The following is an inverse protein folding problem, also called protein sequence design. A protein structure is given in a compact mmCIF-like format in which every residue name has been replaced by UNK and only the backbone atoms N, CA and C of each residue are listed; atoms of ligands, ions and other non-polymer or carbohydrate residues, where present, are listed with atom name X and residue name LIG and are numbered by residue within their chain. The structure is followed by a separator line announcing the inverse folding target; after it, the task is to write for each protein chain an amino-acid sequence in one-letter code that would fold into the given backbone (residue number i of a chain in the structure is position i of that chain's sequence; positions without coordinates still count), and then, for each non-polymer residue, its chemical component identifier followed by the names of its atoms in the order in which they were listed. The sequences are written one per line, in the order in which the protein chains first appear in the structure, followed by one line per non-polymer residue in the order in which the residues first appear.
data_IF_105077386494
#
_entry.id   IF_105077386494
#
_cell.length_a   1.000
_cell.length_b   1.000
_cell.length_c   1.000
_cell.angle_alpha   90.00
_cell.angle_beta   90.00
_cell.angle_gamma   90.00
#
_symmetry.space_group_name_H-M   'P 1'
#
loop_
_entity.id
_entity.type
_entity.pdbx_description
1 polymer ?
#
# COMPACT_ATOMS: atom_id res chain seq x y z
N UNK A 1 28.11 -34.29 -8.13
CA UNK A 1 28.77 -33.29 -8.34
C UNK A 1 27.71 -32.20 -9.08
N UNK A 2 27.07 -31.45 -7.94
CA UNK A 2 26.26 -30.53 -8.48
C UNK A 2 26.59 -29.30 -9.79
N UNK A 3 26.10 -28.89 -10.32
CA UNK A 3 26.64 -27.83 -10.78
C UNK A 3 26.66 -26.71 -10.25
N UNK A 4 27.61 -25.66 -10.67
CA UNK A 4 27.90 -24.10 -10.06
C UNK A 4 27.27 -23.42 -10.03
N UNK A 5 26.39 -22.23 -9.15
CA UNK A 5 25.49 -21.42 -9.35
C UNK A 5 26.66 -20.49 -10.10
N UNK A 6 26.91 -19.78 -11.05
CA UNK A 6 27.41 -18.96 -11.69
C UNK A 6 26.21 -17.51 -11.38
N UNK A 7 26.45 -16.69 -10.27
CA UNK A 7 26.14 -15.06 -10.05
C UNK A 7 26.77 -14.45 -11.19
N UNK A 8 26.09 -13.91 -11.95
CA UNK A 8 26.49 -13.16 -12.79
C UNK A 8 26.42 -11.43 -12.44
N UNK A 9 27.57 -11.25 -12.07
CA UNK A 9 27.80 -9.56 -11.47
C UNK A 9 26.67 -8.96 -11.77
N UNK A 10 26.13 -7.78 -10.76
CA UNK A 10 24.98 -7.06 -11.32
C UNK A 10 25.72 -5.81 -12.20
N UNK A 11 25.81 -5.79 -14.08
CA UNK A 11 26.54 -4.73 -14.56
C UNK A 11 26.20 -3.39 -14.11
N UNK A 12 27.51 -2.48 -13.78
CA UNK A 12 27.72 -1.07 -13.11
C UNK A 12 26.74 -0.36 -14.17
N UNK A 13 25.04 -0.83 -14.50
CA UNK A 13 24.39 0.92 -14.99
C UNK A 13 24.26 1.95 -14.10
N UNK A 14 24.38 2.61 -14.11
CA UNK A 14 24.50 3.96 -13.08
C UNK A 14 22.67 4.00 -12.66
N UNK A 15 23.21 4.20 -10.88
CA UNK A 15 21.59 4.23 -10.61
C UNK A 15 20.80 5.09 -11.14
N UNK A 16 19.28 4.91 -11.06
CA UNK A 16 18.32 5.98 -11.89
C UNK A 16 18.63 7.06 -10.43
N UNK A 17 18.28 8.57 -10.85
CA UNK A 17 18.62 9.27 -10.49
C UNK A 17 17.16 9.64 -8.93
N UNK A 18 17.78 9.74 -8.37
CA UNK A 18 16.34 9.93 -7.32
C UNK A 18 16.11 11.60 -6.53
N UNK A 19 15.51 11.98 -6.07
CA UNK A 19 14.51 13.16 -5.96
C UNK A 19 14.33 13.85 -7.07
N UNK A 20 14.01 12.99 -8.72
CA UNK A 20 13.33 13.90 -9.64
C UNK A 20 11.93 14.60 -9.28
N UNK A 21 11.55 13.89 -8.34
CA UNK A 21 9.78 14.29 -8.13
C UNK A 21 8.57 14.03 -9.34
N UNK A 22 9.09 13.33 -9.96
CA UNK A 22 8.66 12.02 -11.94
C UNK A 22 8.06 11.18 -11.22
N UNK A 23 7.00 11.05 -11.55
CA UNK A 23 7.15 9.08 -11.85
C UNK A 23 8.19 8.33 -12.77
N UNK A 24 8.48 7.56 -12.78
CA UNK A 24 9.88 6.91 -13.16
C UNK A 24 9.47 5.46 -13.47
N UNK A 25 10.33 4.36 -13.73
CA UNK A 25 10.15 3.48 -14.33
C UNK A 25 11.52 2.62 -14.08
N UNK A 26 11.96 1.33 -13.20
CA UNK A 26 12.70 0.53 -12.79
C UNK A 26 12.65 -1.07 -13.50
N UNK A 27 13.21 -1.06 -14.44
CA UNK A 27 13.61 -2.90 -14.58
C UNK A 27 14.28 -3.50 -13.43
N UNK A 28 13.54 -4.63 -13.19
CA UNK A 28 13.77 -5.40 -12.01
C UNK A 28 14.78 -6.68 -12.14
N UNK A 29 14.11 -7.20 -13.25
CA UNK A 29 14.64 -8.30 -13.81
C UNK A 29 13.19 -9.65 -13.55
N UNK A 30 13.76 -10.58 -13.74
CA UNK A 30 12.82 -11.68 -13.50
C UNK A 30 12.06 -11.65 -11.92
N UNK A 31 10.69 -11.88 -11.74
CA UNK A 31 9.97 -12.07 -10.46
C UNK A 31 9.17 -13.19 -10.84
N UNK A 32 9.30 -14.38 -9.44
CA UNK A 32 8.39 -15.33 -9.34
C UNK A 32 7.29 -15.01 -8.36
N UNK A 33 6.17 -15.15 -8.43
CA UNK A 33 5.05 -14.84 -7.78
C UNK A 33 5.52 -15.97 -6.86
N UNK A 34 4.69 -15.61 -5.22
CA UNK A 34 5.03 -16.46 -4.23
C UNK A 34 3.82 -18.01 -4.53
N UNK A 35 2.98 -17.64 -4.95
CA UNK A 35 1.75 -18.19 -5.41
C UNK A 35 2.23 -19.59 -6.82
N UNK A 36 3.35 -19.16 -7.22
CA UNK A 36 3.76 -20.04 -8.33
C UNK A 36 3.42 -19.45 -9.69
N UNK A 37 3.22 -19.90 -10.39
CA UNK A 37 2.98 -19.67 -12.57
C UNK A 37 4.22 -19.17 -12.99
N UNK A 38 3.89 -18.64 -14.08
CA UNK A 38 4.88 -17.72 -14.90
C UNK A 38 5.50 -16.89 -14.21
N UNK A 39 6.88 -16.98 -14.54
CA UNK A 39 7.70 -15.56 -13.81
C UNK A 39 7.60 -14.48 -14.79
N UNK A 40 7.24 -13.31 -14.38
CA UNK A 40 7.08 -11.78 -14.88
C UNK A 40 8.68 -11.40 -14.79
N UNK A 41 8.61 -10.40 -16.36
CA UNK A 41 9.38 -9.74 -16.01
C UNK A 41 9.00 -8.04 -15.37
N UNK A 42 9.83 -7.91 -14.16
CA UNK A 42 9.33 -6.78 -13.48
C UNK A 42 9.80 -5.48 -13.75
N UNK A 43 8.29 -4.58 -13.83
CA UNK A 43 8.87 -3.14 -14.25
C UNK A 43 8.40 -2.87 -12.68
N UNK A 44 8.71 -1.83 -12.27
CA UNK A 44 8.20 -1.01 -11.32
C UNK A 44 7.85 0.35 -11.85
N UNK A 45 6.80 1.23 -11.94
CA UNK A 45 6.68 2.34 -11.38
C UNK A 45 7.31 3.01 -10.13
N UNK A 46 7.58 4.04 -10.03
CA UNK A 46 7.76 5.01 -9.00
C UNK A 46 8.03 6.39 -9.27
N UNK A 47 7.89 6.53 -7.96
CA UNK A 47 7.89 8.26 -7.63
C UNK A 47 9.28 8.70 -6.36
N UNK A 48 9.99 9.34 -6.44
CA UNK A 48 10.99 9.72 -5.37
C UNK A 48 11.03 10.88 -5.06
N UNK A 49 10.95 11.89 -4.40
CA UNK A 49 11.27 12.95 -3.86
C UNK A 49 11.83 13.45 -2.50
N UNK A 50 12.54 14.20 -2.94
CA UNK A 50 13.35 14.42 -1.83
C UNK A 50 14.98 14.07 -1.93
N UNK A 51 15.92 14.11 -0.86
CA UNK A 51 17.20 13.96 -0.63
C UNK A 51 17.67 12.26 -1.03
N UNK A 52 18.73 12.01 -1.60
CA UNK A 52 18.80 10.67 -1.75
C UNK A 52 19.43 10.04 -0.45
N UNK A 53 19.72 8.50 -1.09
CA UNK A 53 19.62 7.71 0.51
C UNK A 53 20.42 7.87 1.48
N UNK A 54 21.13 8.80 1.94
CA UNK A 54 22.15 9.26 2.32
C UNK A 54 21.16 9.86 4.13
N UNK A 55 20.02 10.16 3.44
CA UNK A 55 18.80 11.12 4.35
C UNK A 55 18.02 9.84 5.07
N UNK A 56 17.52 10.08 5.80
CA UNK A 56 16.38 9.29 6.51
C UNK A 56 15.34 8.91 4.76
N UNK A 57 14.75 8.03 4.67
CA UNK A 57 14.02 7.41 3.66
C UNK A 57 12.96 7.31 4.61
N UNK A 58 11.70 7.08 3.60
CA UNK A 58 10.09 7.28 4.52
C UNK A 58 9.59 6.39 2.51
N UNK A 59 8.90 5.11 2.99
CA UNK A 59 7.99 4.62 1.68
C UNK A 59 6.46 4.83 2.19
N UNK A 60 5.83 5.35 1.26
CA UNK A 60 4.54 5.65 1.13
C UNK A 60 3.37 4.16 0.12
N UNK A 61 2.66 3.91 0.38
CA UNK A 61 1.98 2.98 -0.09
C UNK A 61 0.97 2.86 -0.80
N UNK A 62 0.33 3.05 -1.94
CA UNK A 62 -1.10 3.55 -2.24
C UNK A 62 -2.20 2.48 -1.94
N UNK A 63 -3.57 3.23 -2.33
CA UNK A 63 -4.76 1.87 -1.78
C UNK A 63 -5.25 1.31 -3.31
N UNK A 64 -6.43 1.15 -3.44
CA UNK A 64 -6.58 -0.10 -4.53
C UNK A 64 -6.49 0.52 -6.26
N UNK A 65 -7.24 2.10 -5.71
CA UNK A 65 -7.18 2.67 -7.63
C UNK A 65 -6.09 4.07 -7.51
N UNK A 66 -4.65 3.42 -6.82
CA UNK A 66 -4.26 4.85 -5.94
C UNK A 66 -2.70 4.16 -7.36
N UNK A 67 -1.87 5.69 -7.31
CA UNK A 67 -0.75 5.00 -7.81
C UNK A 67 0.56 5.67 -7.41
N UNK A 68 1.73 5.41 -8.15
CA UNK A 68 3.31 6.22 -7.47
C UNK A 68 2.70 7.58 -7.42
N UNK A 69 2.24 8.35 -7.61
CA UNK A 69 2.19 9.99 -7.75
C UNK A 69 1.59 10.22 -6.68
N UNK A 70 1.90 9.47 -5.34
CA UNK A 70 1.38 10.52 -3.94
C UNK A 70 1.70 12.00 -3.81
N UNK A 71 3.05 12.66 -3.87
CA UNK A 71 3.04 13.98 -3.78
C UNK A 71 2.32 15.11 -4.87
N UNK A 72 2.19 14.21 -5.67
CA UNK A 72 1.50 15.07 -7.13
C UNK A 72 -0.21 14.41 -7.11
N UNK A 73 -0.71 14.19 -6.43
CA UNK A 73 -2.22 13.47 -6.69
C UNK A 73 -2.65 13.35 -4.81
N UNK A 74 -2.46 12.05 -4.48
CA UNK A 74 -3.42 11.26 -3.00
C UNK A 74 -3.04 11.83 -1.68
N UNK A 75 -1.72 12.26 -1.65
CA UNK A 75 -1.11 12.76 -0.51
C UNK A 75 -0.75 13.77 -0.97
N UNK A 76 -0.41 14.70 -2.17
CA UNK A 76 0.06 15.90 -1.75
C UNK A 76 0.09 16.94 -0.83
N UNK A 77 -1.36 17.33 -0.14
CA UNK A 77 -1.28 18.16 1.46
C UNK A 77 -0.17 17.78 2.08
N UNK A 78 0.42 16.34 2.37
CA UNK A 78 1.31 15.67 3.09
C UNK A 78 2.99 15.87 2.80
N UNK A 79 3.23 15.61 1.54
CA UNK A 79 4.51 15.83 0.71
C UNK A 79 4.99 16.81 0.13
N UNK A 80 5.76 17.36 0.30
CA UNK A 80 6.90 18.84 -0.29
C UNK A 80 7.34 19.85 0.80
N UNK A 81 8.20 20.92 0.66
CA UNK A 81 8.69 21.52 1.29
C UNK A 81 7.91 22.15 2.38
N UNK A 82 8.70 21.48 3.98
CA UNK A 82 7.35 22.28 5.47
C UNK A 82 6.89 21.52 5.36
N UNK A 83 6.46 20.42 4.97
CA UNK A 83 5.03 19.63 4.94
C UNK A 83 5.70 18.65 5.82
N UNK A 84 5.10 17.70 6.46
CA UNK A 84 5.40 16.80 7.61
C UNK A 84 6.12 15.52 6.76
N UNK A 85 6.08 15.22 5.81
CA UNK A 85 6.94 14.62 4.89
C UNK A 85 7.83 15.51 4.24
N UNK A 86 8.44 16.28 4.69
CA UNK A 86 9.73 17.49 4.57
C UNK A 86 10.75 17.30 3.32
N UNK A 87 10.47 17.18 2.09
CA UNK A 87 11.12 16.36 0.83
C UNK A 87 12.60 17.61 0.81
N UNK A 88 12.95 18.77 1.90
CA UNK A 88 14.22 19.26 1.67
C UNK A 88 14.90 18.26 2.84
N UNK A 89 14.71 17.45 3.66
CA UNK A 89 14.65 16.65 4.80
C UNK A 89 15.13 15.43 4.92
N UNK A 90 14.01 14.35 4.07
CA UNK A 90 14.11 13.05 4.20
C UNK A 90 13.41 12.99 2.80
N UNK A 91 13.81 11.52 2.36
CA UNK A 91 13.79 11.39 1.28
C UNK A 91 12.23 10.66 1.08
N UNK A 92 11.32 10.89 0.10
CA UNK A 92 9.91 9.86 -0.14
C UNK A 92 9.83 9.15 -1.09
N UNK A 93 9.57 7.99 -1.04
CA UNK A 93 9.54 6.71 -2.07
C UNK A 93 8.03 6.26 -2.16
N UNK A 94 7.54 6.45 -3.65
CA UNK A 94 6.40 5.68 -3.36
C UNK A 94 6.56 4.79 -4.51
N UNK A 95 5.92 3.73 -4.51
CA UNK A 95 6.33 2.37 -5.58
C UNK A 95 4.57 2.71 -6.40
N UNK A 96 4.60 2.12 -7.25
CA UNK A 96 3.49 1.42 -7.97
C UNK A 96 2.92 0.01 -7.58
N UNK A 97 2.17 -0.44 -7.60
CA UNK A 97 1.95 -2.06 -6.89
C UNK A 97 1.92 -2.56 -8.53
N UNK A 98 2.64 -4.11 -7.86
CA UNK A 98 2.87 -5.25 -8.72
C UNK A 98 0.96 -5.67 -9.29
N UNK A 99 0.93 -5.92 -10.38
CA UNK A 99 -0.54 -6.63 -11.17
C UNK A 99 -1.17 -4.78 -10.89
N UNK A 100 -0.87 -3.37 -10.98
CA UNK A 100 -1.69 -2.24 -10.76
C UNK A 100 -1.09 -1.59 -12.03
N UNK A 101 -1.86 -0.78 -12.12
CA UNK A 101 -1.78 0.08 -13.09
C UNK A 101 -0.63 1.45 -13.48
N UNK A 102 -0.36 2.16 -14.24
CA UNK A 102 0.54 3.35 -14.23
C UNK A 102 2.18 3.28 -14.52
N UNK A 103 2.17 1.69 -15.39
CA UNK A 103 3.61 1.37 -15.74
C UNK A 103 4.21 0.52 -14.57
N UNK A 104 3.73 -0.34 -13.55
CA UNK A 104 4.41 -1.51 -13.29
C UNK A 104 3.76 -2.44 -14.05
N UNK A 105 4.47 -3.78 -13.99
CA UNK A 105 3.82 -5.05 -14.64
C UNK A 105 2.67 -5.15 -14.07
N UNK A 106 1.86 -5.76 -14.88
CA UNK A 106 0.39 -5.93 -14.24
C UNK A 106 -0.46 -6.19 -15.74
N UNK A 107 -1.69 -6.77 -15.17
CA UNK A 107 -2.60 -7.30 -16.37
C UNK A 107 -2.21 -6.28 -18.02
N UNK A 108 -2.12 -5.56 -17.95
CA UNK A 108 -2.33 -4.47 -19.24
C UNK A 108 -0.94 -4.62 -19.84
N UNK A 109 0.13 -5.26 -19.41
CA UNK A 109 1.72 -5.28 -19.67
C UNK A 109 1.57 -6.49 -20.91
N UNK A 110 2.59 -6.15 -21.78
CA UNK A 110 2.51 -7.35 -22.58
C UNK A 110 3.46 -8.81 -22.03
N UNK A 111 2.82 -9.94 -22.32
CA UNK A 111 3.13 -11.06 -21.86
C UNK A 111 4.98 -11.42 -22.58
N UNK A 112 5.70 -11.63 -22.30
CA UNK A 112 6.66 -11.36 -23.25
C UNK A 112 6.80 -12.88 -24.04
N UNK A 113 5.87 -13.79 -23.15
CA UNK A 113 5.63 -15.17 -24.17
C UNK A 113 4.82 -15.05 -25.43
N UNK A 114 3.83 -14.37 -25.17
CA UNK A 114 2.75 -14.52 -26.13
C UNK A 114 2.64 -12.96 -27.47
N UNK A 115 3.24 -12.03 -26.67
CA UNK A 115 3.20 -10.80 -26.95
C UNK A 115 2.31 -9.94 -27.31
N UNK A 116 1.05 -10.19 -26.48
CA UNK A 116 -0.15 -9.95 -26.03
C UNK A 116 -0.16 -9.21 -25.03
N UNK A 117 -1.09 -9.03 -23.93
CA UNK A 117 -1.11 -8.31 -22.81
C UNK A 117 -1.82 -9.48 -21.91
N UNK A 118 -1.33 -9.19 -20.16
CA UNK A 118 -1.67 -10.64 -19.89
C UNK A 118 -3.05 -10.38 -19.71
N UNK A 119 -3.59 -9.69 -19.50
CA UNK A 119 -5.03 -10.16 -19.24
C UNK A 119 -5.58 -10.42 -17.83
N UNK A 120 -6.77 -11.56 -17.89
CA UNK A 120 -6.98 -12.57 -16.97
C UNK A 120 -5.53 -13.64 -17.01
N UNK A 121 -5.06 -14.05 -17.57
CA UNK A 121 -3.70 -14.36 -17.54
C UNK A 121 -2.80 -14.28 -16.55
N UNK A 122 -2.66 -12.80 -15.70
CA UNK A 122 -1.38 -12.58 -15.05
C UNK A 122 -1.95 -13.54 -13.50
N UNK A 123 -0.08 -13.63 -13.27
CA UNK A 123 -0.06 -14.69 -11.97
C UNK A 123 -0.65 -13.59 -10.84
N UNK A 124 -1.39 -14.35 -10.51
CA UNK A 124 -1.62 -13.78 -9.05
C UNK A 124 -0.93 -12.98 -8.02
N UNK A 125 -0.27 -12.32 -7.52
CA UNK A 125 0.16 -11.36 -6.76
C UNK A 125 -0.43 -11.48 -4.79
N UNK A 126 0.79 -11.83 -4.42
CA UNK A 126 0.06 -11.50 -2.94
C UNK A 126 0.47 -10.23 -2.10
N UNK A 127 -0.14 -10.22 -1.08
CA UNK A 127 0.59 -8.80 -0.63
C UNK A 127 2.26 -8.60 0.07
N UNK A 128 2.74 -10.40 0.03
CA UNK A 128 4.03 -10.68 0.35
C UNK A 128 5.05 -10.41 -0.73
N UNK A 129 3.99 -10.56 -1.83
CA UNK A 129 4.49 -10.30 -3.44
C UNK A 129 4.94 -8.90 -3.58
N UNK A 130 4.22 -7.88 -3.60
CA UNK A 130 4.30 -6.33 -2.96
C UNK A 130 5.25 -5.85 -2.18
N UNK A 131 5.41 -6.74 -1.40
CA UNK A 131 6.87 -6.54 -0.18
C UNK A 131 8.21 -6.73 -0.80
N UNK A 132 8.13 -7.76 -1.55
CA UNK A 132 9.04 -8.49 -2.64
C UNK A 132 9.46 -7.12 -3.30
N UNK A 133 8.39 -6.83 -4.64
CA UNK A 133 8.72 -6.27 -5.62
C UNK A 133 9.14 -4.92 -5.13
N UNK A 134 8.58 -4.13 -3.99
CA UNK A 134 9.46 -2.59 -3.42
C UNK A 134 10.78 -3.07 -2.46
N UNK A 135 10.93 -4.25 -2.01
CA UNK A 135 12.12 -4.08 -1.86
C UNK A 135 13.41 -4.59 -2.84
N UNK A 136 12.63 -5.05 -3.87
CA UNK A 136 13.48 -5.01 -4.98
C UNK A 136 13.87 -3.30 -5.71
N UNK A 137 12.97 -2.93 -5.88
CA UNK A 137 12.66 -1.50 -6.35
C UNK A 137 14.08 -0.65 -4.98
N UNK A 138 13.55 -0.67 -3.91
CA UNK A 138 14.13 0.00 -2.92
C UNK A 138 15.94 -0.17 -3.27
N UNK A 139 16.85 -1.93 -2.78
CA UNK A 139 17.48 -2.60 -3.51
C UNK A 139 18.24 -1.78 -5.01
N UNK A 140 17.49 -1.42 -5.90
CA UNK A 140 18.02 -0.67 -7.48
C UNK A 140 18.19 0.77 -7.05
N UNK A 141 17.12 1.03 -6.26
CA UNK A 141 17.65 2.47 -5.76
C UNK A 141 18.78 2.79 -4.77
N UNK A 142 19.51 1.34 -4.45
CA UNK A 142 20.13 1.84 -3.29
C UNK A 142 19.52 2.85 -1.83
N UNK A 143 18.29 2.14 -1.45
CA UNK A 143 17.30 2.75 -0.45
C UNK A 143 17.50 1.18 0.73
N UNK A 144 18.44 0.94 1.68
CA UNK A 144 18.84 -0.05 2.49
C UNK A 144 17.39 -0.31 3.67
N UNK A 145 17.45 0.93 4.06
CA UNK A 145 16.07 0.96 5.19
C UNK A 145 15.35 2.22 5.08
N UNK A 146 13.87 2.15 5.62
CA UNK A 146 13.11 3.33 5.83
C UNK A 146 12.87 3.49 7.21
N UNK A 147 12.85 4.85 7.63
CA UNK A 147 12.65 4.79 8.87
C UNK A 147 10.95 5.06 9.51
N UNK A 148 10.51 5.46 7.91
CA UNK A 148 8.29 5.12 8.30
C UNK A 148 8.20 4.27 7.11
N UNK A 149 7.59 3.46 7.21
CA UNK A 149 6.46 2.79 5.99
C UNK A 149 4.92 3.16 6.21
N UNK A 150 4.23 3.82 5.59
CA UNK A 150 3.23 3.76 5.62
C UNK A 150 2.02 3.80 4.87
N UNK A 151 0.66 3.27 4.58
CA UNK A 151 -0.09 3.29 3.39
C UNK A 151 -1.69 2.91 4.71
N UNK A 152 -2.55 3.78 3.49
CA UNK A 152 -3.79 3.39 3.77
C UNK A 152 -4.54 2.08 3.05
N UNK A 153 -5.29 1.39 3.71
CA UNK A 153 -6.23 0.33 3.26
C UNK A 153 -5.30 -0.50 2.61
N UNK A 154 -5.38 -0.96 1.47
CA UNK A 154 -3.72 -2.11 0.56
C UNK A 154 -2.63 -1.99 1.37
N UNK A 155 -2.78 -0.39 0.96
CA UNK A 155 -1.44 0.13 1.16
C UNK A 155 -0.63 0.02 2.62
N UNK A 156 -1.49 -0.27 3.54
CA UNK A 156 -1.80 -0.73 5.01
C UNK A 156 -1.14 -2.11 4.75
N UNK A 157 -1.92 -3.11 4.50
CA UNK A 157 -1.66 -4.27 4.07
C UNK A 157 -0.34 -4.60 3.48
N UNK A 158 0.04 -3.82 2.20
CA UNK A 158 1.11 -3.83 1.74
C UNK A 158 2.22 -3.51 2.92
N UNK A 159 2.15 -2.57 3.92
CA UNK A 159 3.06 -1.76 4.79
C UNK A 159 3.73 -2.68 5.56
N UNK A 160 2.38 -3.63 6.06
CA UNK A 160 2.75 -4.52 7.32
C UNK A 160 3.73 -5.59 6.76
N UNK A 161 3.08 -5.87 5.49
CA UNK A 161 3.97 -6.88 4.02
C UNK A 161 5.53 -6.61 4.48
N UNK A 162 5.49 -5.33 3.97
CA UNK A 162 7.34 -4.76 3.96
C UNK A 162 7.69 -4.49 5.12
N UNK A 163 7.01 -4.36 6.18
CA UNK A 163 7.86 -4.43 7.56
C UNK A 163 8.21 -5.67 7.62
N UNK A 164 7.75 -6.73 7.86
CA UNK A 164 7.15 -8.20 7.90
C UNK A 164 8.48 -8.79 6.76
N UNK A 165 8.74 -8.58 6.07
CA UNK A 165 10.11 -9.34 4.87
C UNK A 165 11.70 -8.76 5.81
N UNK A 166 11.78 -7.67 5.87
CA UNK A 166 12.72 -7.32 6.54
C UNK A 166 12.21 -6.07 7.85
N UNK A 167 12.28 -6.93 8.80
CA UNK A 167 12.24 -6.37 10.02
C UNK A 167 13.25 -5.18 10.74
N UNK A 168 14.59 -6.07 10.40
CA UNK A 168 15.49 -4.78 10.65
C UNK A 168 15.99 -3.47 9.58
N UNK A 169 15.13 -3.49 8.56
CA UNK A 169 15.43 -2.50 7.71
C UNK A 169 13.80 -1.12 8.15
N UNK A 170 12.63 -1.69 8.62
CA UNK A 170 11.63 -0.78 8.79
C UNK A 170 11.84 -0.19 10.29
N UNK A 171 12.10 1.16 10.36
CA UNK A 171 12.00 1.32 11.88
C UNK A 171 10.61 1.57 12.70
N UNK A 172 9.71 2.44 12.12
CA UNK A 172 8.12 2.48 12.06
C UNK A 172 7.30 1.92 10.98
N UNK A 173 6.65 1.42 11.27
CA UNK A 173 4.83 0.94 10.56
C UNK A 173 3.83 1.95 10.41
N UNK A 174 3.10 2.48 9.76
CA UNK A 174 1.76 2.56 10.08
C UNK A 174 0.77 2.35 9.11
N UNK A 175 -0.42 1.36 9.59
CA UNK A 175 -1.32 0.89 8.49
C UNK A 175 -2.21 1.90 9.15
N UNK A 176 -2.83 2.23 7.50
CA UNK A 176 -4.42 2.93 8.19
C UNK A 176 -5.14 2.38 7.53
N UNK A 177 -6.00 2.34 8.88
CA UNK A 177 -7.62 1.62 7.94
C UNK A 177 -6.93 -0.23 7.25
N UNK A 178 -6.51 -0.41 8.28
CA UNK A 178 -6.04 -1.66 7.85
C UNK A 178 -5.62 -2.89 8.82
N UNK A 179 -6.32 -3.74 8.60
CA UNK A 179 -6.57 -5.74 9.65
C UNK A 179 -4.85 -5.85 9.55
N UNK A 180 -4.49 -6.97 10.55
CA UNK A 180 -3.90 -8.08 10.14
C UNK A 180 -4.35 -8.84 9.24
N UNK A 181 -5.63 -9.49 9.16
CA UNK A 181 -5.55 -10.21 7.85
C UNK A 181 -7.49 -9.42 7.80
N UNK A 182 -7.73 -9.80 6.44
CA UNK A 182 -8.74 -9.50 5.35
C UNK A 182 -10.06 -10.11 6.30
N UNK A 183 -11.17 -9.48 6.85
CA UNK A 183 -11.87 -10.33 7.81
C UNK A 183 -13.47 -10.94 6.65
N UNK A 184 -13.76 -11.75 6.56
CA UNK A 184 -15.11 -12.49 6.15
C UNK A 184 -15.86 -11.57 5.45
N UNK A 185 -16.56 -10.52 6.00
CA UNK A 185 -17.53 -9.51 5.63
C UNK A 185 -16.46 -8.64 3.90
N UNK A 186 -15.58 -8.10 4.53
CA UNK A 186 -14.99 -7.27 3.24
C UNK A 186 -13.97 -8.18 1.88
N UNK A 187 -14.20 -9.56 2.63
CA UNK A 187 -14.26 -10.79 1.43
C UNK A 187 -15.82 -11.36 0.49
N UNK A 188 -16.68 -11.31 1.58
CA UNK A 188 -17.70 -10.99 0.83
C UNK A 188 -18.02 -9.72 -0.14
N UNK A 189 -17.84 -8.56 0.16
CA UNK A 189 -18.01 -7.46 -1.05
C UNK A 189 -17.50 -8.10 -2.17
N UNK A 190 -15.80 -7.88 -1.81
CA UNK A 190 -14.89 -8.29 -2.87
C UNK A 190 -15.23 -9.15 -3.67
N UNK A 191 -15.81 -10.42 -3.17
CA UNK A 191 -16.69 -11.57 -3.73
C UNK A 191 -17.72 -10.70 -5.10
N UNK A 192 -18.63 -10.19 -4.27
CA UNK A 192 -19.14 -10.00 -5.15
C UNK A 192 -19.07 -8.65 -6.26
N UNK A 193 -18.22 -7.73 -5.98
CA UNK A 193 -17.27 -6.96 -6.71
C UNK A 193 -16.54 -7.84 -8.54
N UNK A 194 -15.82 -8.60 -7.48
CA UNK A 194 -15.24 -9.41 -8.65
C UNK A 194 -16.31 -10.22 -9.97
N UNK A 195 -17.34 -10.79 -8.75
CA UNK A 195 -18.37 -11.13 -9.99
C UNK A 195 -19.03 -10.60 -10.87
N UNK A 196 -19.24 -9.45 -10.07
CA UNK A 196 -20.00 -8.39 -11.05
C UNK A 196 -18.58 -7.97 -12.23
N UNK A 197 -17.58 -7.79 -12.11
CA UNK A 197 -16.45 -7.86 -12.93
C UNK A 197 -16.21 -8.80 -13.86
N UNK A 198 -16.71 -9.90 -13.57
CA UNK A 198 -16.30 -11.37 -14.49
C UNK A 198 -17.38 -11.40 -15.56
N UNK A 199 -18.64 -10.98 -14.72
CA UNK A 199 -19.78 -11.01 -15.65
C UNK A 199 -19.77 -9.87 -16.79
N UNK A 200 -19.45 -9.04 -16.35
CA UNK A 200 -19.99 -7.76 -17.21
C UNK A 200 -18.45 -6.73 -18.10
N UNK A 201 -16.87 -7.39 -17.47
CA UNK A 201 -16.35 -6.56 -18.07
C UNK A 201 -16.29 -5.20 -17.42
N UNK A 202 -15.77 -4.11 -18.37
CA UNK A 202 -15.62 -2.86 -18.01
C UNK A 202 -17.17 -2.56 -17.41
N UNK A 203 -18.20 -2.43 -17.83
CA UNK A 203 -19.25 -2.19 -17.03
C UNK A 203 -19.87 -2.78 -15.70
N UNK A 204 -19.55 -4.38 -15.64
CA UNK A 204 -19.12 -4.51 -14.34
C UNK A 204 -18.03 -4.09 -13.72
N UNK A 205 -16.67 -3.68 -13.85
CA UNK A 205 -16.09 -2.08 -13.20
C UNK A 205 -16.41 -0.67 -12.61
N UNK A 206 -17.43 -0.61 -13.08
CA UNK A 206 -18.44 0.64 -13.01
C UNK A 206 -19.29 0.35 -12.11
N UNK A 207 -19.81 -0.94 -12.01
CA UNK A 207 -20.93 -1.37 -11.37
C UNK A 207 -20.20 -1.63 -9.66
N UNK A 208 -19.55 -1.87 -9.70
CA UNK A 208 -18.37 -2.45 -8.67
C UNK A 208 -17.93 -1.71 -8.10
N UNK A 209 -17.67 -0.24 -8.57
CA UNK A 209 -17.10 0.97 -8.28
C UNK A 209 -18.60 1.38 -7.14
N UNK A 210 -19.30 1.30 -7.51
CA UNK A 210 -20.32 1.96 -6.93
C UNK A 210 -20.75 1.31 -5.80
N UNK A 211 -20.55 -0.27 -5.89
CA UNK A 211 -20.86 -1.02 -4.96
C UNK A 211 -19.57 -0.33 -3.83
N UNK A 212 -18.67 -0.33 -3.76
CA UNK A 212 -17.17 -0.07 -3.32
C UNK A 212 -17.57 1.38 -2.60
N UNK A 213 -17.92 1.97 -3.06
CA UNK A 213 -18.40 3.57 -2.58
C UNK A 213 -19.27 3.62 -1.64
N UNK A 214 -20.39 2.45 -1.37
CA UNK A 214 -20.97 2.43 -0.21
C UNK A 214 -20.27 1.59 0.99
N UNK A 215 -18.75 0.99 0.82
CA UNK A 215 -18.62 0.93 1.85
C UNK A 215 -17.01 1.59 2.13
N UNK A 216 -17.00 2.29 1.25
CA UNK A 216 -15.66 3.51 1.65
C UNK A 216 -16.49 5.13 2.12
N UNK A 217 -17.69 5.37 2.66
CA UNK A 217 -18.32 6.11 3.12
C UNK A 217 -19.51 5.91 4.13
N UNK A 218 -19.09 6.21 5.30
CA UNK A 218 -20.12 6.56 6.53
C UNK A 218 -21.64 6.70 6.01
N UNK A 219 -22.50 6.15 6.56
CA UNK A 219 -24.16 6.56 6.74
C UNK A 219 -23.92 7.91 7.13
N UNK A 220 -23.41 8.82 7.60
CA UNK A 220 -24.06 9.70 7.88
C UNK A 220 -22.88 10.71 6.98
N UNK A 221 -21.99 10.46 6.51
CA UNK A 221 -21.89 10.92 4.83
C UNK A 221 -22.67 11.19 3.86
N UNK A 222 -23.24 9.93 4.03
CA UNK A 222 -24.78 9.59 3.02
C UNK A 222 -25.56 10.11 2.89
N UNK A 223 -25.97 10.31 3.95
CA UNK A 223 -27.21 11.13 4.77
C UNK A 223 -27.21 12.60 4.35
N UNK A 224 -25.72 13.07 5.00
CA UNK A 224 -25.82 14.49 4.60
C UNK A 224 -25.58 15.41 3.70
N UNK A 225 -24.75 14.45 2.78
CA UNK A 225 -24.80 14.70 1.14
C UNK A 225 -26.15 14.62 0.45
N UNK A 226 -26.87 13.62 0.40
CA UNK A 226 -28.15 13.09 -0.40
C UNK A 226 -29.18 13.56 0.50
N UNK A 227 -29.56 12.77 1.54
CA UNK A 227 -30.93 12.72 2.20
C UNK A 227 -31.64 11.80 1.26
N UNK A 228 -32.96 12.35 0.94
CA UNK A 228 -33.95 11.66 0.09
C UNK A 228 -34.62 12.84 -1.00
N UNK A 229 -32.96 13.86 -1.48
CA UNK A 229 -33.06 14.21 -2.62
C UNK A 229 -33.21 13.58 -4.08
N UNK A 230 -33.70 14.69 -4.57
CA UNK A 230 -34.33 14.19 -6.20
C UNK A 230 -33.07 15.29 -7.30
N UNK A 231 -32.76 14.60 -8.11
CA UNK A 231 -32.71 15.53 -9.50
C UNK A 231 -32.95 15.95 -10.52
N UNK A 232 -32.96 17.05 -11.46
CA UNK A 232 -34.20 17.22 -12.56
C UNK A 232 -34.50 16.41 -12.91
N UNK A 233 -33.58 15.40 -13.16
CA UNK A 233 -34.54 13.68 -13.91
C UNK A 233 -34.92 13.09 -12.92
N UNK A 234 -35.47 13.66 -11.91
CA UNK A 234 -36.35 12.38 -10.71
C UNK A 234 -35.63 11.31 -10.61
N UNK A 235 -34.54 11.44 -10.90
CA UNK A 235 -33.72 10.24 -10.07
C UNK A 235 -32.80 10.64 -8.32
N UNK A 236 -33.04 10.01 -7.60
CA UNK A 236 -32.43 10.40 -5.79
C UNK A 236 -30.83 10.75 -6.39
N UNK A 237 -30.96 11.98 -5.55
CA UNK A 237 -29.18 12.37 -5.67
C UNK A 237 -28.10 11.32 -5.55
N UNK A 238 -27.89 10.43 -4.42
CA UNK A 238 -27.07 9.01 -4.46
C UNK A 238 -26.97 8.82 -5.60
N UNK A 239 -27.93 8.02 -6.61
CA UNK A 239 -28.10 7.22 -7.59
C UNK A 239 -27.29 7.95 -8.92
N UNK A 240 -27.09 9.24 -9.00
CA UNK A 240 -26.39 9.68 -9.71
C UNK A 240 -24.81 10.00 -9.25
N UNK A 241 -24.35 10.64 -8.31
CA UNK A 241 -23.18 10.65 -7.75
C UNK A 241 -22.55 8.75 -7.78
N UNK A 242 -23.25 7.91 -7.12
CA UNK A 242 -22.72 6.07 -7.67
C UNK A 242 -22.45 5.90 -9.25
N UNK A 243 -23.44 6.76 -10.29
CA UNK A 243 -23.08 6.62 -11.47
C UNK A 243 -22.16 7.42 -11.86
N UNK A 244 -22.01 8.31 -11.40
CA UNK A 244 -20.53 9.41 -11.40
C UNK A 244 -19.23 8.64 -11.13
N UNK A 245 -19.51 8.00 -10.32
CA UNK A 245 -18.16 7.31 -9.44
C UNK A 245 -17.92 5.93 -10.20
N UNK A 246 -18.69 5.41 -11.20
CA UNK A 246 -18.28 4.35 -11.69
C UNK A 246 -17.57 4.54 -12.76
N UNK A 247 -18.15 5.32 -13.70
CA UNK A 247 -17.72 6.60 -14.93
C UNK A 247 -16.51 6.70 -14.33
N UNK A 248 -16.11 7.60 -13.42
CA UNK A 248 -15.28 8.26 -13.18
C UNK A 248 -13.87 7.48 -12.91
N UNK A 249 -14.28 5.74 -12.31
CA UNK A 249 -13.62 4.32 -12.04
C UNK A 249 -12.73 4.14 -13.47
N UNK A 250 -13.29 4.11 -14.76
CA UNK A 250 -13.20 3.28 -16.50
C UNK A 250 -12.74 3.73 -17.03
N UNK A 251 -12.56 5.44 -16.87
CA UNK A 251 -11.76 6.31 -17.32
C UNK A 251 -10.41 5.98 -17.36
N UNK A 252 -10.09 5.54 -15.86
CA UNK A 252 -8.46 5.38 -15.36
C UNK A 252 -7.91 4.21 -15.04
N UNK A 253 -8.95 3.20 -15.26
CA UNK A 253 -8.98 1.94 -14.54
C UNK A 253 -9.13 0.58 -15.60
N UNK A 254 -9.04 -0.71 -15.35
CA UNK A 254 -9.66 -1.48 -15.89
C UNK A 254 -10.19 -3.04 -15.03
N UNK A 255 -10.73 -3.58 -15.46
CA UNK A 255 -11.08 -5.07 -14.97
C UNK A 255 -10.16 -5.74 -14.51
N UNK A 256 -9.28 -5.97 -15.39
CA UNK A 256 -8.31 -7.27 -14.90
C UNK A 256 -7.30 -6.58 -13.64
N UNK A 257 -6.86 -5.28 -13.90
CA UNK A 257 -6.14 -4.50 -12.91
C UNK A 257 -6.93 -4.84 -11.49
N UNK A 258 -7.96 -3.90 -11.77
CA UNK A 258 -9.09 -4.37 -10.15
C UNK A 258 -9.38 -5.75 -10.13
N UNK A 259 -9.43 -6.41 -10.87
CA UNK A 259 -9.21 -7.86 -10.11
C UNK A 259 -8.42 -8.61 -9.25
N UNK A 260 -6.80 -8.48 -10.07
CA UNK A 260 -6.04 -8.96 -9.15
C UNK A 260 -5.65 -7.82 -7.72
N UNK A 261 -5.63 -6.40 -7.84
CA UNK A 261 -5.87 -6.08 -6.55
C UNK A 261 -6.54 -6.07 -5.66
N UNK A 262 -7.76 -6.82 -5.88
CA UNK A 262 -9.15 -6.72 -4.99
C UNK A 262 -8.51 -8.29 -4.55
N UNK A 263 -8.01 -9.58 -5.10
CA UNK A 263 -7.11 -10.45 -4.52
C UNK A 263 -6.15 -9.98 -4.06
N UNK A 264 -5.24 -9.67 -3.81
CA UNK A 264 -4.40 -9.18 -3.02
C UNK A 264 -4.94 -9.10 -1.54
N UNK A 265 -5.98 -7.99 -1.61
CA UNK A 265 -6.82 -7.78 -0.47
C UNK A 265 -7.56 -8.90 0.29
N UNK A 266 -8.14 -9.84 -0.31
CA UNK A 266 -8.57 -10.78 0.02
C UNK A 266 -7.72 -12.18 0.88
N UNK A 267 -6.48 -12.20 -0.22
CA UNK A 267 -5.46 -13.11 0.43
C UNK A 267 -4.31 -12.38 1.53
N UNK A 268 -4.88 -11.29 1.77
CA UNK A 268 -4.17 -10.50 2.98
C UNK A 268 -4.11 -11.54 4.46
N UNK A 269 -3.72 -11.85 4.86
CA UNK A 269 -3.02 -12.32 6.25
C UNK A 269 -1.58 -12.16 6.59
N UNK A 270 -1.13 -11.29 7.76
CA UNK A 270 0.13 -11.04 8.20
C UNK A 270 0.60 -12.58 8.51
N UNK A 271 -0.04 -13.31 9.60
CA UNK A 271 0.12 -14.60 9.73
C UNK A 271 0.38 -15.98 9.15
N UNK A 272 -0.37 -15.87 7.90
CA UNK A 272 -0.26 -17.12 7.04
C UNK A 272 1.34 -17.45 6.64
N UNK A 273 1.76 -18.76 6.96
CA UNK A 273 2.81 -19.00 6.84
C UNK A 273 3.86 -19.07 8.26
N UNK A 274 3.72 -18.03 8.96
CA UNK A 274 4.54 -17.71 10.28
C UNK A 274 4.03 -17.72 11.42
N UNK A 275 3.48 -18.96 11.97
CA UNK A 275 3.21 -19.40 13.01
C UNK A 275 1.99 -18.52 13.49
N UNK A 276 1.05 -18.09 12.97
CA UNK A 276 0.03 -16.84 13.24
C UNK A 276 0.40 -15.30 13.34
N UNK A 277 -0.23 -14.83 13.72
CA UNK A 277 -0.48 -13.04 13.67
C UNK A 277 0.65 -12.99 14.58
N UNK A 278 0.45 -13.28 15.94
CA UNK A 278 1.22 -12.90 16.99
C UNK A 278 2.60 -12.92 17.01
N UNK A 279 3.09 -14.39 16.28
CA UNK A 279 4.78 -14.91 15.85
C UNK A 279 5.45 -14.05 15.16
N UNK A 280 3.97 -13.61 14.00
CA UNK A 280 5.08 -12.94 12.86
C UNK A 280 4.99 -11.43 13.50
N UNK A 281 4.42 -10.81 14.51
CA UNK A 281 4.93 -9.86 15.31
C UNK A 281 5.97 -9.51 16.49
N UNK A 282 6.53 -11.00 16.73
CA UNK A 282 7.76 -11.20 17.29
C UNK A 282 8.43 -10.90 16.73
N UNK A 283 8.61 -10.94 15.19
CA UNK A 283 9.83 -10.37 14.19
C UNK A 283 9.93 -8.85 14.48
N UNK A 284 8.87 -7.72 14.42
CA UNK A 284 9.03 -6.91 14.75
C UNK A 284 9.46 -6.32 15.74
N UNK A 285 8.98 -6.98 17.35
CA UNK A 285 9.51 -6.67 18.38
C UNK A 285 11.08 -6.94 18.02
N UNK A 286 11.54 -8.20 17.77
CA UNK A 286 12.66 -8.68 18.12
C UNK A 286 13.90 -7.63 17.10
N UNK A 287 13.38 -7.28 16.19
CA UNK A 287 13.69 -5.74 14.92
C UNK A 287 13.42 -4.38 15.61
N UNK A 288 13.14 -4.55 16.92
CA UNK A 288 13.12 -3.24 17.44
C UNK A 288 12.12 -1.87 16.30
N UNK A 289 11.36 -2.93 16.01
CA UNK A 289 10.22 -1.93 14.92
C UNK A 289 9.16 -1.91 15.00
N UNK A 290 8.98 -0.56 15.55
CA UNK A 290 7.34 0.71 16.23
C UNK A 290 6.38 0.04 15.34
N UNK A 291 5.19 -0.08 16.03
CA UNK A 291 3.94 0.10 15.21
C UNK A 291 3.22 1.09 15.70
N UNK A 292 2.24 2.39 14.53
CA UNK A 292 1.22 2.67 15.02
C UNK A 292 0.01 2.38 14.30
N UNK A 293 -0.73 1.51 14.77
CA UNK A 293 -2.06 2.09 13.92
C UNK A 293 -3.09 2.96 14.00
N UNK A 294 -3.78 3.30 12.91
CA UNK A 294 -4.57 3.86 12.68
C UNK A 294 -6.27 3.82 11.73
N UNK A 295 -6.65 4.11 13.03
CA UNK A 295 -8.22 3.80 12.96
C UNK A 295 -8.91 4.92 12.01
N UNK A 296 -10.56 4.05 11.27
CA UNK A 296 -10.87 5.43 10.70
C UNK A 296 -12.47 5.22 11.04
N UNK A 297 -13.10 6.70 11.73
CA UNK A 297 -14.45 6.83 12.60
C UNK A 297 -15.82 6.59 11.55
N UNK A 298 -16.65 5.49 11.93
CA UNK A 298 -17.85 5.03 10.91
C UNK A 298 -17.28 4.47 9.58
N UNK A 299 -15.70 3.96 9.12
CA UNK A 299 -14.82 3.12 8.62
C UNK A 299 -15.84 1.20 8.61
N UNK A 300 -16.24 1.19 7.89
CA UNK A 300 -17.51 -0.12 7.47
C UNK A 300 -16.65 -1.46 7.05
N UNK A 301 -15.03 -1.09 6.28
CA UNK A 301 -14.73 -1.94 5.50
C UNK A 301 -13.76 -2.37 6.12
N UNK A 302 -12.84 -1.70 7.32
CA UNK A 302 -11.89 -2.16 8.13
C UNK A 302 -12.16 -1.83 9.44
N UNK A 303 -13.33 -1.75 10.21
CA UNK A 303 -13.63 -0.92 11.04
C UNK A 303 -12.43 -0.27 12.02
N UNK A 304 -12.51 0.29 13.01
CA UNK A 304 -11.62 0.96 13.81
C UNK A 304 -11.05 -0.35 14.94
N UNK A 305 -12.05 -1.28 15.05
CA UNK A 305 -11.81 -2.26 16.13
C UNK A 305 -11.08 -3.34 15.49
N UNK A 306 -10.74 -3.42 14.22
CA UNK A 306 -9.94 -4.41 13.29
C UNK A 306 -8.61 -3.88 13.67
N UNK A 307 -8.14 -2.36 13.66
CA UNK A 307 -7.67 -2.09 14.02
C UNK A 307 -6.57 -1.83 15.16
N UNK A 308 -8.06 -1.55 16.08
CA UNK A 308 -7.37 -1.77 17.57
C UNK A 308 -6.48 -3.40 18.09
N UNK A 309 -7.77 -4.22 17.06
CA UNK A 309 -7.57 -5.56 17.48
C UNK A 309 -5.83 -5.49 16.99
N UNK A 310 -5.40 -5.23 15.58
CA UNK A 310 -3.75 -5.23 15.06
C UNK A 310 -2.73 -4.71 15.84
N UNK A 311 -3.02 -3.92 16.81
CA UNK A 311 -2.47 -3.62 17.80
C UNK A 311 -2.10 -3.85 18.87
N UNK A 312 -3.27 -4.45 19.40
CA UNK A 312 -3.62 -5.16 21.02
C UNK A 312 -2.80 -6.43 20.56
N UNK A 313 -2.37 -7.38 19.30
CA UNK A 313 -1.77 -8.35 19.06
C UNK A 313 -0.14 -7.97 18.61
N UNK A 314 -0.02 -6.76 18.17
CA UNK A 314 1.36 -6.00 18.05
C UNK A 314 2.48 -6.05 19.74
N UNK A 315 1.24 -5.41 20.52
CA UNK A 315 1.50 -5.17 22.09
C UNK A 315 1.64 -6.49 22.56
N UNK A 316 0.87 -7.09 22.67
CA UNK A 316 1.24 -8.93 22.65
C UNK A 316 2.24 -9.30 23.11
N UNK A 317 2.46 -9.72 21.45
CA UNK A 317 4.13 -9.50 20.90
C UNK A 317 5.45 -9.14 21.36
N UNK A 318 4.85 -7.66 22.01
CA UNK A 318 6.04 -6.86 22.56
C UNK A 318 6.83 -5.78 21.63
N UNK A 319 5.83 -5.58 20.59
CA UNK A 319 6.18 -4.38 19.73
C UNK A 319 5.72 -3.25 20.48
N UNK A 320 6.71 -2.30 20.18
CA UNK A 320 6.27 -0.86 20.92
C UNK A 320 4.85 -0.24 20.18
N UNK A 321 4.21 -0.40 20.27
CA UNK A 321 2.79 0.10 19.04
C UNK A 321 2.02 1.03 20.02
N UNK A 322 0.88 1.62 19.01
CA UNK A 322 0.14 2.42 19.51
C UNK A 322 -0.92 2.52 18.30
N UNK A 323 -2.31 3.21 19.16
CA UNK A 323 -3.86 3.11 18.09
C UNK A 323 -3.88 4.61 18.54
N UNK A 324 -4.51 4.79 17.19
CA UNK A 324 -4.93 6.75 17.23
C UNK A 324 -6.14 6.58 16.31
N UNK A 325 -6.92 7.20 16.07
CA UNK A 325 -8.50 7.24 15.00
C UNK A 325 -8.22 8.61 14.82
N UNK A 326 -8.61 8.38 13.12
CA UNK A 326 -9.11 9.71 12.66
C UNK A 326 -10.40 9.54 12.70
N UNK A 327 -10.71 11.15 13.50
CA UNK A 327 -12.63 11.68 13.73
C UNK A 327 -13.04 12.02 12.30
N UNK A 328 -13.59 11.81 11.75
CA UNK A 328 -14.57 12.15 10.41
C UNK A 328 -15.77 11.59 10.31
N UNK A 329 -16.69 11.95 9.54
CA UNK A 329 -17.77 11.35 9.00
C UNK A 329 -17.82 10.78 7.92
N UNK A 330 -16.61 10.79 6.78
CA UNK A 330 -16.22 9.95 5.72
C UNK A 330 -16.08 8.60 5.50
N UNK A 331 -16.02 8.06 6.91
CA UNK A 331 -15.55 6.65 6.74
C UNK A 331 -14.25 6.20 6.50
N UNK A 332 -13.86 4.75 5.57
CA UNK A 332 -12.84 4.67 5.29
C UNK A 332 -12.14 5.57 4.12
N UNK A 333 -12.31 6.61 3.58
CA UNK A 333 -12.22 7.57 2.67
C UNK A 333 -11.40 8.79 3.64
N UNK A 334 -11.50 8.42 4.74
CA UNK A 334 -11.27 9.43 5.84
C UNK A 334 -9.17 9.51 5.95
N UNK A 335 -8.62 8.64 5.12
CA UNK A 335 -7.12 8.44 5.17
C UNK A 335 -6.65 9.54 4.05
N UNK A 336 -7.35 9.72 3.17
CA UNK A 336 -7.15 10.53 1.95
C UNK A 336 -7.72 12.07 2.20
N UNK A 337 -8.98 12.68 2.83
CA UNK A 337 -9.19 13.77 3.18
C UNK A 337 -8.95 14.51 4.24
N UNK A 338 -8.75 14.08 5.50
CA UNK A 338 -8.50 14.68 6.93
C UNK A 338 -6.97 14.99 7.03
N UNK A 339 -6.22 15.53 5.95
CA UNK A 339 -4.97 15.81 5.77
C UNK A 339 -4.24 16.54 7.30
N UNK A 340 -5.22 17.46 8.46
CA UNK A 340 -4.38 18.29 9.84
C UNK A 340 -4.28 17.06 10.43
N UNK A 341 -5.48 15.88 10.47
CA UNK A 341 -5.14 14.96 11.73
C UNK A 341 -4.06 14.06 11.04
N UNK A 342 -3.75 13.37 9.26
CA UNK A 342 -2.53 12.91 8.84
C UNK A 342 -1.49 13.53 8.99
N UNK A 343 -1.56 14.56 9.15
CA UNK A 343 -0.39 15.34 9.69
C UNK A 343 0.18 15.39 11.03
N UNK A 344 -0.76 15.55 11.90
CA UNK A 344 -0.35 15.40 13.25
C UNK A 344 0.41 13.73 13.56
N UNK A 345 -0.61 13.06 13.06
CA UNK A 345 -0.64 11.35 13.35
C UNK A 345 0.99 10.87 12.89
N UNK A 346 1.02 11.26 11.01
CA UNK A 346 2.28 10.77 10.70
C UNK A 346 3.32 11.86 11.37
N UNK A 347 3.18 12.79 11.87
CA UNK A 347 4.32 13.47 12.29
C UNK A 347 5.08 12.93 13.75
N UNK A 348 4.11 12.01 14.35
CA UNK A 348 4.37 11.37 15.44
C UNK A 348 4.92 10.44 15.15
N UNK A 349 4.79 9.39 14.58
CA UNK A 349 4.65 8.15 14.14
C UNK A 349 6.66 8.67 13.37
N UNK A 350 6.14 9.21 12.33
CA UNK A 350 7.82 9.53 12.01
C UNK A 350 8.89 10.61 12.91
N UNK A 351 8.41 10.90 14.06
CA UNK A 351 9.49 10.98 14.59
C UNK A 351 10.14 10.04 15.28
N UNK A 352 9.10 9.02 16.07
CA UNK A 352 9.78 8.00 16.37
C UNK A 352 10.47 7.04 15.06
N UNK A 353 10.25 7.22 14.04
CA UNK A 353 10.82 6.38 13.33
C UNK A 353 11.93 6.53 12.81
N UNK A 354 12.50 8.15 12.93
CA UNK A 354 13.47 8.66 12.36
C UNK A 354 14.48 8.57 13.87
N UNK A 355 14.12 8.89 15.24
CA UNK A 355 14.78 8.07 16.66
C UNK A 355 15.13 6.85 16.35
N UNK A 356 14.13 5.89 15.76
CA UNK A 356 14.99 4.76 15.78
C UNK A 356 15.76 4.07 14.77
N UNK A 357 15.70 4.65 13.69
CA UNK A 357 16.77 4.95 12.57
C UNK A 357 17.93 5.23 12.74
N UNK A 358 18.02 6.44 13.67
CA UNK A 358 19.23 7.05 14.35
C UNK A 358 19.89 5.63 14.73
N UNK A 359 19.44 5.36 15.92
CA UNK A 359 19.85 4.06 17.01
C UNK A 359 20.31 3.11 15.95
N UNK A 360 19.81 2.54 15.35
CA UNK A 360 20.56 1.80 14.05
C UNK A 360 21.50 1.74 13.48
N UNK A 361 21.85 3.45 13.18
CA UNK A 361 22.85 3.31 12.50
C UNK A 361 24.16 4.05 13.21
N UNK A 362 24.25 3.70 14.24
CA UNK A 362 25.39 3.76 15.00
C UNK A 362 25.62 2.28 15.46
N UNK A 363 27.30 2.10 14.44
CA UNK A 363 27.56 0.54 15.02
C UNK A 363 27.80 0.67 16.28
N UNK A 364 27.93 -0.32 17.08
CA UNK A 364 27.90 -0.87 18.44
C UNK A 364 29.53 -0.67 18.59
N UNK A 365 29.59 -0.35 19.64
CA UNK A 365 30.80 0.24 20.06
C UNK A 365 31.35 -0.77 20.46
N UNK A 366 32.35 -1.66 19.53
CA UNK A 366 33.19 -3.11 20.25
C UNK A 366 33.68 -2.40 21.58
N UNK A 367 33.41 -2.89 22.71
CA UNK A 367 34.11 -2.08 23.72
C UNK A 367 35.62 -2.47 23.58
N UNK A 368 36.54 -1.37 23.55
CA UNK A 368 37.71 -1.66 24.03
C UNK A 368 38.19 -2.71 25.25
N UNK A 369 38.22 -4.19 25.33
CA UNK A 369 39.17 -5.01 26.21
C UNK A 369 40.08 -4.22 26.80
#
# INVERSE_FOLDING_TARGET
MAPADTHAEPTNAARPPLGTGRVETADLGMFAPEAGGNTLSLTMAYRHDGPAPDAPQILVIHALTGSADAAGDWWQPLIGPGKVFDTTRIGVLCANLLGGRYGSTGPTTVNPHTGEPWGDTFPQPTARDEARAIWRLADHLGIERFALVAGGSLGGMVALEVALARPEAVSHVVPIGAPAATGPLAIAWNHLQLEIVGRLGLEGLSIARQLAMTTYRSETDFDGRFGRETGPDGRFSVVSYLDHQGRKLIDRFDPDTYSVLVRVMDGHDVGRDRGGILEAFRALAAADTGLTGIGIEGDILYGPDQVRMLVGEAAAAGVDSGYHEIETTKGHDGFLIEWDQLTRLLGEALADGVLRHGRRAVPARVGAA
#
